data_IF_941170609263
#
_entry.id   IF_941170609263
#
_cell.length_a   1.000
_cell.length_b   1.000
_cell.length_c   1.000
_cell.angle_alpha   90.00
_cell.angle_beta   90.00
_cell.angle_gamma   90.00
#
_symmetry.space_group_name_H-M   'P 1'
#
loop_
_entity.id
_entity.type
_entity.pdbx_description
1 polymer ?
#
# COMPACT_ATOMS: atom_id res chain seq x y z
N UNK A 1 -8.06 -48.55 7.03
CA UNK A 1 -8.33 -47.48 7.19
C UNK A 1 -7.68 -46.76 8.48
N UNK A 2 -7.14 -45.81 7.88
CA UNK A 2 -6.28 -45.21 9.10
C UNK A 2 -7.78 -43.94 9.16
N UNK A 3 -7.55 -43.88 10.95
CA UNK A 3 -8.03 -42.25 10.94
C UNK A 3 -7.31 -41.64 11.08
N UNK A 4 -7.89 -40.15 10.09
CA UNK A 4 -7.83 -38.86 10.04
C UNK A 4 -7.52 -38.61 11.83
N UNK A 5 -6.70 -38.45 12.68
CA UNK A 5 -6.56 -37.62 13.44
C UNK A 5 -7.12 -36.19 13.44
N UNK A 6 -8.11 -35.85 13.73
CA UNK A 6 -9.15 -33.96 13.42
C UNK A 6 -7.90 -33.98 14.94
N UNK A 7 -6.86 -33.21 14.57
CA UNK A 7 -6.30 -32.42 15.43
C UNK A 7 -7.37 -31.44 15.87
N UNK A 8 -7.86 -31.20 16.68
CA UNK A 8 -8.89 -30.76 17.55
C UNK A 8 -7.84 -29.59 18.29
N UNK A 9 -7.73 -28.89 17.19
CA UNK A 9 -7.37 -27.39 17.48
C UNK A 9 -8.88 -26.78 18.40
N UNK A 10 -7.94 -27.06 19.64
CA UNK A 10 -8.95 -26.53 21.03
C UNK A 10 -9.56 -25.24 20.43
N UNK A 11 -11.30 -24.95 20.83
CA UNK A 11 -12.07 -23.92 20.69
C UNK A 11 -11.01 -22.68 21.37
N UNK A 12 -10.23 -22.78 22.81
CA UNK A 12 -9.07 -21.89 23.00
C UNK A 12 -8.69 -21.20 21.78
N UNK A 13 -7.98 -22.04 20.91
CA UNK A 13 -7.53 -21.33 19.48
C UNK A 13 -8.37 -20.59 18.60
N UNK A 14 -9.50 -20.68 18.20
CA UNK A 14 -10.74 -20.34 17.50
C UNK A 14 -11.06 -19.21 18.42
N UNK A 15 -11.38 -19.69 19.67
CA UNK A 15 -11.62 -18.18 20.44
C UNK A 15 -10.61 -17.07 20.67
N UNK A 16 -9.26 -17.33 20.99
CA UNK A 16 -8.07 -15.97 20.51
C UNK A 16 -8.23 -15.47 19.11
N UNK A 17 -8.66 -16.29 18.06
CA UNK A 17 -8.71 -15.70 16.82
C UNK A 17 -10.42 -15.16 16.24
N UNK A 18 -11.05 -15.31 16.81
CA UNK A 18 -12.41 -14.64 17.10
C UNK A 18 -11.61 -12.67 16.91
N UNK A 19 -12.27 -12.47 15.70
CA UNK A 19 -11.85 -11.05 15.71
C UNK A 19 -12.94 -10.44 16.42
N UNK A 20 -12.55 -9.33 17.23
CA UNK A 20 -13.23 -8.60 18.37
C UNK A 20 -14.37 -7.97 17.46
N UNK A 21 -15.70 -8.72 17.32
CA UNK A 21 -17.12 -8.09 16.24
C UNK A 21 -17.05 -6.71 16.59
N UNK A 22 -17.07 -5.70 16.26
CA UNK A 22 -17.63 -4.23 16.12
C UNK A 22 -15.95 -3.84 15.83
N UNK A 23 -14.89 -4.26 15.72
CA UNK A 23 -13.90 -2.69 16.06
C UNK A 23 -13.93 -1.97 14.39
N UNK A 24 -14.35 -2.39 13.57
CA UNK A 24 -14.24 -1.76 12.40
C UNK A 24 -15.68 -1.81 11.63
N UNK A 25 -16.39 -0.70 12.15
CA UNK A 25 -17.86 -0.70 11.53
C UNK A 25 -17.53 -0.50 10.02
N UNK A 26 -18.67 -0.86 9.01
CA UNK A 26 -18.90 -0.56 7.86
C UNK A 26 -18.59 1.08 7.37
N UNK A 27 -18.58 2.26 8.20
CA UNK A 27 -18.28 3.44 7.85
C UNK A 27 -17.34 3.44 7.84
N UNK A 28 -16.30 3.14 8.63
CA UNK A 28 -15.16 3.33 8.91
C UNK A 28 -13.88 2.24 7.87
N UNK A 29 -14.23 0.96 7.20
CA UNK A 29 -13.66 0.04 6.38
C UNK A 29 -14.11 1.05 5.03
N UNK A 30 -15.56 1.68 4.91
CA UNK A 30 -15.95 2.57 3.57
C UNK A 30 -14.81 3.66 3.86
N UNK A 31 -14.91 4.39 4.73
CA UNK A 31 -13.53 5.97 5.07
C UNK A 31 -12.67 5.49 4.47
N UNK A 32 -12.31 4.38 5.06
CA UNK A 32 -10.49 3.70 5.02
C UNK A 32 -10.66 3.65 3.50
N UNK A 33 -11.40 3.30 2.67
CA UNK A 33 -11.07 2.90 1.43
C UNK A 33 -11.19 4.32 0.68
N UNK A 34 -12.11 5.30 0.61
CA UNK A 34 -12.60 6.09 -0.39
C UNK A 34 -11.49 7.29 0.41
N UNK A 35 -10.68 7.40 1.14
CA UNK A 35 -10.05 8.46 1.77
C UNK A 35 -8.15 7.81 1.12
N UNK A 36 -8.31 6.94 0.88
CA UNK A 36 -7.36 6.00 -0.14
C UNK A 36 -7.19 6.48 -1.40
N UNK A 37 -8.10 6.98 -2.16
CA UNK A 37 -8.34 7.11 -3.40
C UNK A 37 -8.43 8.47 -3.94
N UNK A 38 -8.91 9.11 -2.86
CA UNK A 38 -9.24 10.55 -3.09
C UNK A 38 -7.18 10.86 -2.71
N UNK A 39 -6.58 10.63 -2.10
CA UNK A 39 -5.38 10.98 -1.84
C UNK A 39 -4.24 10.97 -3.40
N UNK A 40 -4.86 9.69 -4.09
CA UNK A 40 -4.25 9.80 -5.26
C UNK A 40 -4.49 10.38 -6.33
N UNK A 41 -6.20 10.96 -6.34
CA UNK A 41 -6.21 11.71 -7.65
C UNK A 41 -5.84 13.29 -7.09
N UNK A 42 -6.01 13.66 -5.97
CA UNK A 42 -5.65 15.16 -5.86
C UNK A 42 -4.03 15.50 -6.95
N UNK A 43 -3.16 14.52 -7.05
CA UNK A 43 -1.77 14.73 -7.76
C UNK A 43 -2.33 14.24 -9.10
N UNK A 44 -3.45 12.97 -9.67
CA UNK A 44 -3.20 12.53 -10.58
C UNK A 44 -4.15 13.50 -11.87
N UNK A 45 -4.26 14.47 -10.86
CA UNK A 45 -5.52 14.83 -12.28
C UNK A 45 -4.09 16.69 -12.65
N UNK A 46 -3.43 16.68 -12.11
CA UNK A 46 -2.80 17.75 -11.97
C UNK A 46 -1.19 16.94 -13.04
N UNK A 47 -0.95 16.11 -13.36
CA UNK A 47 -0.32 15.70 -14.20
C UNK A 47 -1.07 15.25 -15.32
N UNK A 48 -1.50 14.65 -15.22
CA UNK A 48 -2.67 13.97 -16.45
C UNK A 48 -3.43 15.40 -17.69
N UNK A 49 -3.62 16.34 -16.90
CA UNK A 49 -4.17 17.61 -17.60
C UNK A 49 -2.64 18.32 -18.36
N UNK A 50 -0.87 18.23 -17.62
CA UNK A 50 -0.31 18.69 -18.25
C UNK A 50 0.07 17.41 -19.30
N UNK A 51 0.02 16.44 -19.12
CA UNK A 51 0.58 15.40 -20.50
C UNK A 51 -0.51 15.05 -21.33
N UNK A 52 -1.59 14.76 -21.09
CA UNK A 52 -2.78 14.31 -21.83
C UNK A 52 -3.59 14.92 -22.71
N UNK A 53 -3.94 16.64 -21.32
CA UNK A 53 -4.90 17.69 -21.93
C UNK A 53 -6.19 16.92 -21.38
N UNK A 54 -7.33 18.13 -21.68
CA UNK A 54 -8.71 17.41 -21.41
C UNK A 54 -8.99 16.65 -21.86
N UNK A 55 -9.09 16.05 -22.90
CA UNK A 55 -9.64 15.08 -23.66
C UNK A 55 -9.03 13.75 -23.67
N UNK A 56 -7.88 13.71 -23.81
CA UNK A 56 -6.96 12.35 -23.09
C UNK A 56 -6.92 12.03 -21.59
N UNK A 57 -7.22 12.94 -20.91
CA UNK A 57 -7.91 12.56 -19.37
C UNK A 57 -8.88 11.89 -19.18
N UNK A 58 -10.50 12.61 -20.18
CA UNK A 58 -11.57 11.90 -20.22
C UNK A 58 -11.80 10.86 -20.46
N UNK A 59 -11.16 10.39 -21.99
CA UNK A 59 -10.93 8.73 -22.26
C UNK A 59 -10.43 8.29 -21.43
N UNK A 60 -9.05 8.52 -20.37
CA UNK A 60 -7.99 8.08 -19.93
C UNK A 60 -8.90 7.49 -18.27
N UNK A 61 -9.88 8.62 -17.84
CA UNK A 61 -10.77 8.08 -16.68
C UNK A 61 -12.09 7.15 -17.17
N UNK A 62 -12.60 7.08 -18.50
CA UNK A 62 -13.46 6.03 -18.81
C UNK A 62 -13.23 4.98 -19.05
N UNK A 63 -11.67 4.99 -19.68
CA UNK A 63 -11.01 3.22 -20.31
C UNK A 63 -11.07 3.09 -18.52
N UNK A 64 -10.34 3.72 -17.84
CA UNK A 64 -10.20 3.20 -16.45
C UNK A 64 -10.72 2.60 -15.31
N UNK A 65 -12.05 3.36 -15.60
CA UNK A 65 -13.06 3.24 -14.51
C UNK A 65 -13.89 2.37 -15.34
N UNK A 66 -14.24 1.35 -16.33
CA UNK A 66 -14.72 0.61 -16.78
C UNK A 66 -13.98 -0.63 -16.73
N UNK A 67 -12.65 -0.53 -16.98
CA UNK A 67 -11.72 -1.65 -16.06
C UNK A 67 -12.07 -2.16 -14.78
N UNK A 68 -12.01 -1.12 -13.56
CA UNK A 68 -12.00 -0.90 -12.65
C UNK A 68 -13.11 -1.57 -12.48
N UNK A 69 -13.73 -1.05 -12.61
CA UNK A 69 -15.57 -1.70 -12.43
C UNK A 69 -15.78 -3.15 -12.84
N UNK A 70 -15.48 -3.36 -13.98
CA UNK A 70 -15.22 -5.05 -14.07
C UNK A 70 -14.67 -5.74 -13.25
N UNK A 71 -13.38 -5.60 -12.42
CA UNK A 71 -12.51 -6.23 -11.85
C UNK A 71 -13.29 -6.36 -10.53
N UNK A 72 -13.89 -5.42 -10.02
CA UNK A 72 -14.35 -5.11 -8.29
C UNK A 72 -15.45 -5.90 -8.10
N UNK A 73 -16.00 -6.26 -9.78
CA UNK A 73 -17.50 -7.24 -9.96
C UNK A 73 -17.06 -8.56 -9.46
N UNK A 74 -15.98 -9.09 -10.71
CA UNK A 74 -15.09 -10.27 -10.41
C UNK A 74 -14.64 -10.74 -8.86
N UNK A 75 -14.23 -9.58 -7.69
CA UNK A 75 -13.98 -9.53 -7.04
C UNK A 75 -14.65 -9.84 -6.27
N UNK A 76 -16.38 -9.20 -6.38
CA UNK A 76 -17.08 -8.78 -5.48
C UNK A 76 -17.77 -10.86 -5.41
N UNK A 77 -17.93 -11.42 -6.54
CA UNK A 77 -18.30 -12.35 -6.79
C UNK A 77 -17.82 -13.50 -6.04
N UNK A 78 -16.03 -13.24 -5.91
CA UNK A 78 -15.05 -14.19 -5.08
C UNK A 78 -15.25 -14.34 -3.81
N UNK A 79 -15.34 -12.60 -3.44
CA UNK A 79 -15.65 -12.65 -1.77
C UNK A 79 -17.28 -13.41 -1.41
N UNK A 80 -17.69 -13.70 -2.07
CA UNK A 80 -19.22 -13.88 -1.80
C UNK A 80 -18.68 -15.87 -1.79
N UNK A 81 -18.59 -16.00 -2.81
CA UNK A 81 -18.36 -17.39 -2.82
C UNK A 81 -17.11 -17.74 -1.95
N UNK A 82 -16.11 -17.43 -0.75
CA UNK A 82 -15.13 -17.61 -0.27
C UNK A 82 -14.87 -16.91 1.24
N UNK A 83 -15.86 -17.09 2.08
CA UNK A 83 -15.86 -16.21 3.29
C UNK A 83 -14.73 -16.68 4.13
N UNK A 84 -13.62 -16.95 3.68
CA UNK A 84 -12.29 -17.04 4.35
C UNK A 84 -11.44 -15.33 4.80
N UNK A 85 -10.94 -15.06 5.94
CA UNK A 85 -10.35 -13.78 6.08
C UNK A 85 -9.13 -14.22 5.94
N UNK A 86 -8.46 -13.66 4.41
CA UNK A 86 -7.36 -13.87 3.65
C UNK A 86 -6.55 -12.62 3.07
N UNK A 87 -7.99 -11.67 2.42
CA UNK A 87 -7.31 -10.75 1.77
C UNK A 87 -6.51 -10.99 -0.03
N UNK A 88 -6.47 -9.94 -0.54
CA UNK A 88 -6.25 -10.38 -1.97
C UNK A 88 -5.41 -11.36 -2.24
N UNK A 89 -4.49 -11.63 -1.74
CA UNK A 89 -3.66 -12.40 -2.06
C UNK A 89 -3.96 -14.00 -2.04
N UNK A 90 -5.23 -14.51 -1.12
CA UNK A 90 -5.71 -15.80 -0.72
C UNK A 90 -6.79 -16.05 -1.72
N UNK A 91 -7.67 -14.97 -2.08
CA UNK A 91 -8.05 -14.76 -3.12
C UNK A 91 -7.39 -15.22 -4.56
N UNK A 92 -6.12 -14.82 -4.95
CA UNK A 92 -5.51 -14.75 -6.40
C UNK A 92 -4.81 -16.54 -6.39
N UNK A 93 -4.51 -16.90 -5.60
CA UNK A 93 -4.31 -18.44 -4.19
C UNK A 93 -5.29 -19.31 -4.59
N UNK A 94 -6.29 -19.19 -4.42
CA UNK A 94 -7.43 -19.88 -4.63
C UNK A 94 -7.70 -19.99 -6.01
N UNK A 95 -7.93 -18.69 -6.93
CA UNK A 95 -8.51 -18.79 -8.52
C UNK A 95 -7.43 -19.05 -9.39
N UNK A 96 -5.92 -18.91 -9.01
CA UNK A 96 -4.65 -19.16 -10.07
C UNK A 96 -4.08 -20.27 -9.61
N UNK A 97 -4.02 -20.77 -8.83
CA UNK A 97 -3.28 -21.81 -8.08
C UNK A 97 -1.90 -21.41 -7.18
N UNK A 98 -1.01 -21.80 -6.94
CA UNK A 98 -0.11 -21.51 -5.89
C UNK A 98 0.75 -20.55 -6.65
N UNK A 99 1.27 -20.90 -8.11
CA UNK A 99 2.22 -19.41 -8.81
C UNK A 99 1.11 -18.47 -8.68
N UNK A 100 0.25 -18.50 -9.25
CA UNK A 100 -0.84 -17.21 -9.34
C UNK A 100 -0.79 -16.04 -7.55
N UNK A 101 -1.35 -17.21 -6.57
CA UNK A 101 -0.64 -16.56 -5.25
C UNK A 101 0.69 -16.06 -4.94
N UNK A 102 1.53 -16.60 -5.63
CA UNK A 102 3.47 -16.12 -5.27
C UNK A 102 3.24 -14.81 -5.93
N UNK A 103 2.96 -15.00 -7.10
CA UNK A 103 3.32 -13.56 -8.14
C UNK A 103 2.19 -12.71 -7.33
N UNK A 104 0.98 -12.74 -6.74
CA UNK A 104 0.45 -11.45 -6.51
C UNK A 104 1.00 -11.40 -5.21
N UNK A 105 1.74 -11.93 -4.50
CA UNK A 105 2.05 -11.67 -2.97
C UNK A 105 3.26 -10.65 -3.10
N UNK A 106 4.13 -11.72 -4.20
CA UNK A 106 5.61 -10.47 -4.67
C UNK A 106 4.71 -9.34 -5.20
N UNK A 107 3.77 -8.86 -5.80
CA UNK A 107 3.60 -7.48 -6.50
C UNK A 107 3.30 -6.80 -5.19
N UNK A 108 2.31 -7.57 -4.38
CA UNK A 108 2.08 -6.05 -3.19
C UNK A 108 2.95 -5.86 -2.74
N UNK A 109 4.08 -6.90 -1.94
CA UNK A 109 5.32 -6.54 -1.36
C UNK A 109 5.80 -5.37 -2.55
N UNK A 110 6.25 -5.43 -3.37
CA UNK A 110 6.54 -4.45 -4.43
C UNK A 110 5.74 -3.10 -4.22
N UNK A 111 4.48 -2.82 -4.26
CA UNK A 111 3.76 -1.95 -4.42
C UNK A 111 3.49 -1.31 -2.75
N UNK A 112 3.63 -2.26 -1.77
CA UNK A 112 3.99 -1.54 -0.43
C UNK A 112 5.34 -0.77 -0.18
N UNK A 113 6.14 -1.42 -0.68
CA UNK A 113 7.63 -0.72 -1.50
C UNK A 113 7.34 0.60 -1.47
N UNK A 114 6.76 0.65 -3.08
CA UNK A 114 6.95 1.94 -3.53
C UNK A 114 5.27 2.76 -3.48
N UNK A 115 4.68 2.82 -2.82
CA UNK A 115 3.46 3.42 -2.22
C UNK A 115 4.26 5.07 -1.39
N UNK A 116 4.76 4.28 -0.20
CA UNK A 116 5.63 5.05 0.74
C UNK A 116 6.42 6.51 -0.02
N UNK A 117 7.38 5.41 -1.02
CA UNK A 117 8.44 6.03 -1.40
C UNK A 117 8.03 7.19 -2.37
N UNK A 118 6.58 7.22 -3.32
CA UNK A 118 5.98 7.97 -3.89
C UNK A 118 5.16 9.35 -3.10
N UNK A 119 4.43 8.77 -1.92
CA UNK A 119 4.18 9.53 -1.00
C UNK A 119 5.40 10.88 -0.43
N UNK A 120 6.41 10.23 -0.04
CA UNK A 120 7.82 10.80 0.22
C UNK A 120 8.12 11.63 -0.78
N UNK A 121 8.05 11.78 -1.84
CA UNK A 121 8.69 12.00 -3.38
C UNK A 121 7.46 13.86 -3.50
N UNK A 122 6.12 13.41 -3.39
CA UNK A 122 5.17 14.41 -3.13
C UNK A 122 5.48 15.38 -2.15
N UNK A 123 5.12 15.07 -0.97
CA UNK A 123 5.51 15.90 0.38
C UNK A 123 6.70 16.65 0.33
N UNK A 124 8.06 15.80 -0.55
CA UNK A 124 9.10 16.55 -1.01
C UNK A 124 8.73 18.08 -1.48
N UNK A 125 8.10 17.65 -2.53
CA UNK A 125 7.73 18.81 -3.88
C UNK A 125 7.35 19.70 -3.02
N UNK A 126 5.66 19.43 -2.36
CA UNK A 126 5.41 20.54 -1.41
C UNK A 126 5.90 21.55 -0.86
N UNK A 127 6.98 20.77 0.02
CA UNK A 127 7.91 21.59 1.17
C UNK A 127 8.57 22.20 0.36
N UNK A 128 9.61 21.75 -0.52
CA UNK A 128 10.04 22.53 -1.25
C UNK A 128 9.40 24.10 -2.29
N UNK A 129 7.95 23.84 -2.83
CA UNK A 129 7.33 24.87 -2.87
C UNK A 129 6.83 26.13 -1.98
N UNK A 130 6.97 25.60 -0.87
CA UNK A 130 6.49 26.40 0.35
C UNK A 130 7.61 27.12 1.26
N UNK A 131 8.81 27.25 0.75
CA UNK A 131 10.03 27.64 1.19
C UNK A 131 10.52 27.57 2.56
N UNK A 132 9.93 27.20 3.03
CA UNK A 132 9.80 26.80 4.24
C UNK A 132 11.38 26.73 5.31
N UNK A 133 12.17 25.75 4.25
CA UNK A 133 13.23 25.05 4.94
C UNK A 133 14.88 25.76 3.96
N UNK A 134 14.74 26.79 3.06
CA UNK A 134 15.54 26.92 2.35
C UNK A 134 16.01 26.01 1.33
N UNK A 135 15.56 25.13 0.69
CA UNK A 135 16.06 24.17 0.37
C UNK A 135 15.01 24.48 -1.22
N UNK A 136 15.60 25.44 -2.05
CA UNK A 136 15.86 25.64 -3.65
C UNK A 136 16.83 24.25 -3.99
N UNK A 137 16.41 23.49 -5.24
CA UNK A 137 17.34 22.75 -5.84
C UNK A 137 18.61 23.38 -6.07
N UNK A 138 19.65 23.05 -4.80
CA UNK A 138 20.86 23.14 -5.30
C UNK A 138 21.72 22.81 -6.60
N UNK A 139 21.28 23.40 -7.72
CA UNK A 139 22.18 23.17 -8.50
C UNK A 139 23.84 22.78 -8.62
N UNK A 140 23.54 21.61 -8.64
CA UNK A 140 25.20 21.17 -8.77
C UNK A 140 25.82 21.18 -7.76
N UNK A 141 25.92 19.84 -6.96
CA UNK A 141 26.77 19.66 -5.70
C UNK A 141 26.47 19.57 -4.51
N UNK A 142 26.70 19.05 -3.33
CA UNK A 142 27.14 19.36 -2.05
C UNK A 142 26.48 17.60 -1.55
N UNK A 143 26.54 16.68 -2.19
CA UNK A 143 26.44 15.38 -1.42
C UNK A 143 28.28 15.20 -1.51
N UNK A 144 29.32 15.84 -1.03
CA UNK A 144 30.22 15.80 -0.60
C UNK A 144 30.44 14.78 0.40
N UNK A 145 30.40 13.16 0.91
CA UNK A 145 31.04 12.48 1.90
C UNK A 145 32.73 13.82 2.13
N UNK A 146 32.66 14.39 3.18
CA UNK A 146 34.24 14.97 3.89
C UNK A 146 34.72 13.77 4.29
N UNK A 147 35.40 13.02 3.49
CA UNK A 147 36.55 11.67 3.91
C UNK A 147 37.91 12.98 4.22
N UNK A 148 37.95 12.76 5.36
CA UNK A 148 39.10 13.47 6.68
C UNK A 148 38.71 14.81 7.38
N UNK A 149 38.74 14.16 8.89
CA UNK A 149 39.70 13.94 9.62
C UNK A 149 39.29 13.30 10.52
N UNK A 150 39.77 12.06 11.41
CA UNK A 150 39.45 11.61 12.53
C UNK A 150 39.51 12.43 13.80
N UNK A 151 38.41 12.39 14.65
CA UNK A 151 38.57 11.82 15.83
C UNK A 151 36.83 11.95 16.77
N UNK A 152 36.63 11.20 17.59
CA UNK A 152 35.66 11.01 18.61
C UNK A 152 34.58 11.96 18.81
N UNK A 153 33.53 11.43 18.35
CA UNK A 153 31.87 11.04 19.72
C UNK A 153 31.31 10.58 18.83
N UNK A 154 30.83 8.99 19.61
CA UNK A 154 30.56 8.54 19.74
C UNK A 154 28.62 8.25 19.49
N UNK A 155 27.84 7.72 18.93
CA UNK A 155 26.50 7.66 18.82
C UNK A 155 25.82 8.00 20.01
N UNK A 156 24.79 9.14 20.44
CA UNK A 156 24.24 9.05 21.92
C UNK A 156 22.79 8.29 21.82
N UNK A 157 22.21 7.21 20.54
CA UNK A 157 21.33 6.12 20.40
C UNK A 157 21.67 4.85 20.78
N UNK A 158 22.75 4.53 21.27
CA UNK A 158 23.61 3.61 22.14
C UNK A 158 22.58 3.40 23.72
N UNK A 159 22.90 4.18 23.78
CA UNK A 159 22.47 4.95 25.59
C UNK A 159 21.27 5.01 25.80
N UNK A 160 20.08 4.74 25.17
CA UNK A 160 18.58 4.84 25.46
C UNK A 160 18.10 3.41 25.58
N UNK A 161 18.64 2.34 25.55
CA UNK A 161 18.04 0.90 25.71
C UNK A 161 18.64 0.08 26.84
N UNK A 162 18.24 0.87 28.47
CA UNK A 162 18.84 0.03 29.49
C UNK A 162 17.70 0.83 30.48
#
# INVERSE_FOLDING_TARGET
MAGVEEHLESADYLQKRQLKSGSAGWLLLAGLGVSYVISGDFSGWNFGLEQGGFGGLLIAVVIIAAMYFCMVLGLAELSSALPAAGGGYTFARRALGPWGGFATGTAILIEYSIAPAAIATFIGGYVESLGLFGIHKAGGSTWRPSSSSSASTSPVWVRRCG
#
